data_IF_674980360499
#
_entry.id   IF_674980360499
#
_cell.length_a   1.000
_cell.length_b   1.000
_cell.length_c   1.000
_cell.angle_alpha   90.00
_cell.angle_beta   90.00
_cell.angle_gamma   90.00
#
_symmetry.space_group_name_H-M   'P 1'
#
loop_
_entity.id
_entity.type
_entity.pdbx_description
1 polymer ?
#
# COMPACT_ATOMS: atom_id res chain seq x y z
N UNK A 1 15.57 -13.48 -2.04
CA UNK A 1 14.40 -14.29 -1.71
C UNK A 1 13.85 -12.49 -1.03
N UNK A 2 12.44 -12.06 -1.02
CA UNK A 2 11.91 -11.07 -0.60
C UNK A 2 11.52 -11.45 0.79
N UNK A 3 11.84 -11.29 2.07
CA UNK A 3 11.03 -11.11 3.14
C UNK A 3 9.56 -10.55 2.62
N UNK A 4 8.98 -11.24 2.65
CA UNK A 4 7.43 -10.95 2.88
C UNK A 4 7.38 -10.36 3.96
N UNK A 5 7.64 -10.96 5.54
CA UNK A 5 7.16 -10.73 6.46
C UNK A 5 8.16 -9.28 7.04
N UNK A 6 9.44 -8.93 6.02
CA UNK A 6 9.99 -7.72 6.50
C UNK A 6 9.29 -6.66 5.94
N UNK A 7 8.87 -6.89 4.75
CA UNK A 7 7.82 -5.77 3.83
C UNK A 7 6.78 -5.22 4.67
N UNK A 8 6.22 -6.20 4.75
CA UNK A 8 4.82 -6.31 5.89
C UNK A 8 4.82 -5.69 7.32
N UNK A 9 6.31 -5.86 7.90
CA UNK A 9 6.55 -5.23 8.77
C UNK A 9 6.78 -3.46 9.18
N UNK A 10 7.85 -3.25 7.50
CA UNK A 10 8.24 -2.10 7.39
C UNK A 10 6.88 -1.82 6.70
N UNK A 11 5.79 -2.02 6.27
CA UNK A 11 4.67 -1.42 5.82
C UNK A 11 3.34 -0.97 6.87
N UNK A 12 3.71 -1.65 8.09
CA UNK A 12 3.14 -1.31 9.30
C UNK A 12 3.49 -0.73 10.31
N UNK A 13 4.78 -0.52 10.14
CA UNK A 13 5.42 0.60 10.81
C UNK A 13 5.67 1.93 10.27
N UNK A 14 5.51 2.18 8.78
CA UNK A 14 4.65 3.44 7.90
C UNK A 14 3.08 3.77 8.45
N UNK A 15 2.65 2.77 8.42
CA UNK A 15 1.19 2.85 9.27
C UNK A 15 1.04 3.77 10.29
N UNK A 16 1.60 3.00 11.73
CA UNK A 16 1.81 3.73 12.85
C UNK A 16 2.14 5.12 12.83
N UNK A 17 3.36 5.15 11.56
CA UNK A 17 3.61 6.95 11.75
C UNK A 17 2.43 7.97 11.16
N UNK A 18 1.57 7.33 10.44
CA UNK A 18 0.83 8.20 9.61
C UNK A 18 -0.84 8.56 10.12
N UNK A 19 -0.96 7.63 10.68
CA UNK A 19 -2.13 7.03 11.46
C UNK A 19 -3.45 7.08 10.61
N UNK A 20 -3.31 6.66 9.18
CA UNK A 20 -4.64 6.98 8.54
C UNK A 20 -4.93 5.72 7.72
N UNK A 21 -4.71 4.53 8.74
CA UNK A 21 -4.81 3.32 7.86
C UNK A 21 -5.46 1.97 8.76
N UNK A 22 -6.57 1.52 7.88
CA UNK A 22 -7.60 0.69 7.68
C UNK A 22 -7.61 -0.53 6.83
N UNK A 23 -7.75 -1.37 7.19
CA UNK A 23 -7.94 -2.63 6.30
C UNK A 23 -6.92 -3.59 5.80
N UNK A 24 -5.99 -3.70 6.52
CA UNK A 24 -4.27 -4.46 5.72
C UNK A 24 -4.97 -6.00 5.42
N UNK A 25 -4.88 -6.35 4.68
CA UNK A 25 -5.10 -7.53 3.81
C UNK A 25 -3.91 -8.23 2.74
N UNK A 26 -3.71 -9.25 2.69
CA UNK A 26 -3.27 -10.01 1.78
C UNK A 26 -4.00 -10.32 0.54
N UNK A 27 -3.48 -10.27 -0.82
CA UNK A 27 -4.68 -11.04 -1.75
C UNK A 27 -3.31 -11.54 -3.05
N UNK A 28 -4.01 -12.62 -3.59
CA UNK A 28 -3.08 -12.76 -4.68
C UNK A 28 -3.31 -11.64 -5.76
N UNK A 29 -2.50 -11.41 -6.21
CA UNK A 29 -1.80 -10.21 -7.86
C UNK A 29 -2.82 -10.83 -8.79
N UNK A 30 -2.75 -11.89 -8.89
CA UNK A 30 -3.73 -13.06 -10.22
C UNK A 30 -5.91 -11.73 -9.76
N UNK A 31 -6.07 -11.92 -8.66
CA UNK A 31 -7.80 -11.44 -8.24
C UNK A 31 -7.03 -9.94 -8.23
N UNK A 32 -6.29 -9.11 -7.78
CA UNK A 32 -6.68 -7.71 -7.84
C UNK A 32 -6.16 -7.00 -9.12
N UNK A 33 -7.00 -5.68 -9.02
CA UNK A 33 -7.24 -5.19 -10.29
C UNK A 33 -6.38 -3.58 -10.33
N UNK A 34 -4.82 -3.72 -10.50
CA UNK A 34 -4.03 -2.56 -10.71
C UNK A 34 -4.00 -1.49 -11.57
N UNK A 35 -5.58 -1.58 -12.14
CA UNK A 35 -5.44 -0.90 -13.77
C UNK A 35 -5.09 0.72 -13.73
N UNK A 36 -6.19 1.15 -12.23
CA UNK A 36 -6.29 2.39 -11.38
C UNK A 36 -5.47 2.89 -10.87
N UNK A 37 -4.28 2.38 -10.31
CA UNK A 37 -2.94 2.42 -9.81
C UNK A 37 -1.82 3.28 -10.32
N UNK A 38 -1.42 3.55 -9.93
CA UNK A 38 0.02 4.71 -10.39
C UNK A 38 0.69 4.01 -10.02
N UNK A 39 2.25 3.25 -10.35
CA UNK A 39 3.19 2.90 -9.71
C UNK A 39 4.45 3.42 -9.59
N UNK A 40 5.16 4.14 -8.60
CA UNK A 40 6.06 4.55 -8.14
C UNK A 40 7.14 3.44 -7.38
N UNK A 41 8.33 4.54 -6.88
CA UNK A 41 9.32 3.51 -6.20
C UNK A 41 8.53 3.84 -5.15
N UNK A 42 9.21 2.30 -4.15
CA UNK A 42 8.42 2.09 -2.62
C UNK A 42 9.72 2.95 -1.95
N UNK A 43 9.28 3.55 -0.54
CA UNK A 43 10.15 3.87 0.30
C UNK A 43 10.13 3.02 1.81
N UNK A 44 9.12 1.85 1.22
CA UNK A 44 8.98 0.50 2.41
C UNK A 44 10.14 -0.65 2.59
N UNK A 45 10.89 -0.70 3.03
CA UNK A 45 12.33 -1.51 3.49
C UNK A 45 11.80 -2.81 2.18
N UNK A 46 12.78 -3.28 1.82
CA UNK A 46 12.71 -4.32 0.75
C UNK A 46 11.28 -4.54 -0.04
N UNK A 47 10.52 -3.37 -0.46
CA UNK A 47 9.28 -3.28 -1.64
C UNK A 47 10.30 -2.28 -2.08
N UNK A 48 10.62 -2.70 -3.48
CA UNK A 48 11.36 -1.75 -4.89
C UNK A 48 10.05 -1.04 -5.12
N UNK A 49 8.86 -1.12 -5.56
CA UNK A 49 7.97 -0.47 -5.99
C UNK A 49 6.52 -0.53 -5.22
N UNK A 50 5.66 0.49 -5.18
CA UNK A 50 4.29 0.51 -4.66
C UNK A 50 3.49 0.53 -5.45
N UNK A 51 1.96 0.79 -5.36
CA UNK A 51 1.04 0.54 -6.34
C UNK A 51 -0.13 1.65 -5.24
N UNK A 52 -0.03 3.17 -6.00
CA UNK A 52 -1.05 3.99 -5.14
C UNK A 52 -2.32 4.56 -6.11
N UNK A 53 -3.54 4.36 -5.37
CA UNK A 53 -4.68 4.83 -6.49
C UNK A 53 -5.25 5.88 -4.91
N UNK A 54 -5.19 7.08 -5.07
CA UNK A 54 -5.57 8.26 -4.39
C UNK A 54 -6.66 9.46 -4.08
N UNK A 55 -7.75 9.67 -4.02
CA UNK A 55 -8.61 10.09 -4.36
C UNK A 55 -9.31 11.42 -3.32
N UNK A 56 -9.55 11.95 -4.07
CA UNK A 56 -10.42 13.12 -3.02
C UNK A 56 -10.31 14.57 -3.67
N UNK A 57 -11.29 15.69 -3.31
CA UNK A 57 -11.73 17.26 -3.02
C UNK A 57 -10.01 17.44 -3.30
N UNK A 58 -8.64 16.86 -2.45
CA UNK A 58 -7.47 17.71 -2.47
C UNK A 58 -7.64 19.36 -1.79
N UNK A 59 -8.69 19.88 -1.18
CA UNK A 59 -8.83 21.15 -1.03
C UNK A 59 -7.63 21.64 0.46
N UNK A 60 -7.28 20.60 1.47
CA UNK A 60 -7.06 20.25 2.58
C UNK A 60 -6.13 19.84 3.23
N UNK A 61 -5.61 18.58 2.21
CA UNK A 61 -4.87 17.02 2.89
C UNK A 61 -5.27 16.42 4.07
N UNK A 62 -6.72 17.11 4.45
CA UNK A 62 -6.90 15.99 5.36
C UNK A 62 -8.37 14.87 4.92
N UNK A 63 -9.05 15.17 3.61
CA UNK A 63 -10.22 14.47 3.17
C UNK A 63 -9.44 14.00 1.93
N UNK A 64 -9.33 12.74 2.19
CA UNK A 64 -8.47 11.89 1.25
C UNK A 64 -8.99 10.60 1.72
N UNK A 65 -9.32 9.58 0.10
CA UNK A 65 -9.08 8.42 0.93
C UNK A 65 -8.44 7.18 -0.55
N UNK A 66 -8.16 6.59 -0.16
CA UNK A 66 -6.75 5.79 -1.10
C UNK A 66 -6.90 4.13 -0.78
N UNK A 67 -5.57 3.63 -1.62
CA UNK A 67 -5.10 2.37 -1.44
C UNK A 67 -3.57 2.14 -1.83
N UNK A 68 -2.85 1.87 -0.90
CA UNK A 68 -1.15 1.38 -1.12
C UNK A 68 -1.29 0.29 -1.65
N UNK A 69 -0.92 -0.04 -2.09
CA UNK A 69 -0.53 -1.52 -2.79
C UNK A 69 1.29 -2.17 -2.83
N UNK A 70 1.95 -2.83 -2.13
CA UNK A 70 3.21 -3.67 -2.13
C UNK A 70 3.27 -4.76 -2.49
N UNK A 71 4.16 -5.25 -3.74
CA UNK A 71 4.56 -6.49 -4.22
C UNK A 71 5.41 -7.66 -2.49
N UNK A 72 4.74 -8.43 -2.46
CA UNK A 72 5.36 -8.90 -1.41
C UNK A 72 5.66 -10.38 -1.63
N UNK A 73 6.17 -10.99 -2.64
CA UNK A 73 6.55 -12.25 -3.45
C UNK A 73 5.68 -13.32 -3.91
N UNK A 74 5.91 -14.04 -4.26
CA UNK A 74 5.15 -15.72 -4.41
C UNK A 74 3.76 -15.02 -4.95
N UNK A 75 3.43 -14.08 -5.81
CA UNK A 75 2.25 -13.74 -6.75
C UNK A 75 1.26 -13.19 -5.40
N UNK A 76 1.76 -12.40 -4.37
CA UNK A 76 1.02 -11.95 -3.18
C UNK A 76 1.26 -10.04 -3.27
N UNK A 77 0.13 -9.76 -2.50
CA UNK A 77 0.07 -8.23 -2.61
C UNK A 77 0.18 -7.77 -1.33
N UNK A 78 0.44 -6.53 -0.60
CA UNK A 78 -0.34 -6.44 0.84
C UNK A 78 -0.58 -4.70 0.29
N UNK A 79 -2.12 -5.16 1.28
CA UNK A 79 -2.88 -3.71 0.54
C UNK A 79 -3.15 -3.20 1.72
N UNK A 80 -3.07 -2.17 1.34
CA UNK A 80 -3.76 -1.11 2.71
C UNK A 80 -4.80 -0.34 2.16
N UNK A 81 -5.58 0.30 2.30
CA UNK A 81 -6.83 1.50 2.72
C UNK A 81 -6.34 2.24 3.53
N UNK A 82 -6.10 3.62 3.24
CA UNK A 82 -6.34 4.64 3.97
C UNK A 82 -7.67 5.59 3.70
N UNK A 83 -7.72 6.75 5.14
CA UNK A 83 -9.08 7.39 4.75
C UNK A 83 -8.49 8.39 6.04
N UNK A 84 -9.12 9.33 5.86
CA UNK A 84 -8.15 10.87 6.79
C UNK A 84 -9.54 11.42 6.89
#
# INVERSE_FOLDING_TARGET
MTDALAIIAAACDYMRETGFSHTPRIVNEADFDLSNFDRQDSSVAGASVEYVDQRGPGMAGDDFHGTVVWPIGDGKLFVLEFNT
#
